data_IF_700875884432
#
_entry.id   IF_700875884432
#
_cell.length_a   1.000
_cell.length_b   1.000
_cell.length_c   1.000
_cell.angle_alpha   90.00
_cell.angle_beta   90.00
_cell.angle_gamma   90.00
#
_symmetry.space_group_name_H-M   'P 1'
#
loop_
_entity.id
_entity.type
_entity.pdbx_description
1 polymer ?
#
# COMPACT_ATOMS: atom_id res chain seq x y z
N UNK A 1 -20.33 17.23 -11.81
CA UNK A 1 -20.36 16.10 -11.01
C UNK A 1 -20.46 14.72 -12.24
N UNK A 2 -19.70 14.13 -12.38
CA UNK A 2 -19.38 12.81 -13.21
C UNK A 2 -19.66 12.08 -12.44
N UNK A 3 -20.55 10.93 -12.91
CA UNK A 3 -20.81 9.68 -11.97
C UNK A 3 -19.75 8.60 -13.01
N UNK A 4 -18.65 7.83 -11.93
CA UNK A 4 -18.13 6.85 -12.88
C UNK A 4 -18.52 5.86 -12.78
N UNK A 5 -18.77 5.31 -11.92
CA UNK A 5 -18.94 3.65 -11.55
C UNK A 5 -19.40 3.43 -10.06
N UNK A 6 -20.50 2.67 -9.64
CA UNK A 6 -20.69 2.00 -8.73
C UNK A 6 -20.18 0.48 -8.13
N UNK A 7 -19.79 0.36 -7.53
CA UNK A 7 -19.12 -1.30 -6.61
C UNK A 7 -19.67 -1.39 -5.46
N UNK A 8 -20.59 -2.77 -5.37
CA UNK A 8 -20.79 -3.55 -4.40
C UNK A 8 -19.79 -4.23 -3.77
N UNK A 9 -18.68 -3.85 -3.66
CA UNK A 9 -18.15 -5.22 -3.10
C UNK A 9 -16.63 -3.92 -2.52
N UNK A 10 -16.13 -4.12 -1.43
CA UNK A 10 -14.36 -3.69 -1.10
C UNK A 10 -13.31 -3.85 -2.04
N UNK A 11 -13.17 -2.21 -2.62
CA UNK A 11 -12.11 -2.06 -3.20
C UNK A 11 -10.65 -2.96 -3.73
N UNK A 12 -10.20 -4.21 -4.25
CA UNK A 12 -9.03 -4.67 -4.58
C UNK A 12 -7.73 -3.94 -4.65
N UNK A 13 -6.69 -4.59 -4.57
CA UNK A 13 -5.65 -3.64 -5.01
C UNK A 13 -4.61 -3.34 -3.24
N UNK A 14 -5.28 -3.92 -1.85
CA UNK A 14 -4.91 -3.28 -0.72
C UNK A 14 -5.46 -2.04 -0.23
N UNK A 15 -6.40 -1.40 -1.48
CA UNK A 15 -6.90 -0.14 -1.11
C UNK A 15 -7.68 -0.33 0.49
N UNK A 16 -8.26 -1.42 0.97
CA UNK A 16 -8.58 -1.40 2.38
C UNK A 16 -7.82 -1.23 3.37
N UNK A 17 -6.64 -1.96 2.92
CA UNK A 17 -5.41 -1.58 3.85
C UNK A 17 -5.22 -0.34 4.50
N UNK A 18 -4.63 0.69 2.74
CA UNK A 18 -4.54 1.80 2.81
C UNK A 18 -5.56 2.51 3.76
N UNK A 19 -6.94 2.73 3.59
CA UNK A 19 -7.84 2.94 3.82
C UNK A 19 -8.10 2.92 5.57
N UNK A 20 -7.71 1.75 5.93
CA UNK A 20 -7.11 1.13 7.97
C UNK A 20 -6.46 2.38 8.44
N UNK A 21 -4.65 2.21 7.40
CA UNK A 21 -4.15 3.24 7.64
C UNK A 21 -4.28 4.21 7.58
N UNK A 22 -5.25 4.78 6.89
CA UNK A 22 -5.85 6.32 7.03
C UNK A 22 -6.88 7.14 7.65
N UNK A 23 -7.44 5.70 8.30
CA UNK A 23 -8.52 5.67 9.76
C UNK A 23 -7.95 5.67 11.09
N UNK A 24 -7.39 4.51 11.15
CA UNK A 24 -6.75 3.47 12.67
C UNK A 24 -7.93 2.88 12.72
N UNK A 25 -8.60 2.27 11.54
CA UNK A 25 -10.14 1.26 12.12
C UNK A 25 -9.83 0.46 11.28
N UNK A 26 -10.60 -0.89 11.44
CA UNK A 26 -10.58 -1.84 11.09
C UNK A 26 -11.62 -2.23 10.29
N UNK A 27 -11.49 -1.20 9.00
CA UNK A 27 -12.59 -1.09 7.74
C UNK A 27 -13.13 -2.63 7.30
N UNK A 28 -12.21 -4.09 7.24
CA UNK A 28 -13.10 -5.56 7.30
C UNK A 28 -13.79 -5.77 8.35
N UNK A 29 -13.56 -5.66 9.42
CA UNK A 29 -14.89 -5.91 10.15
C UNK A 29 -15.85 -4.88 10.36
N UNK A 30 -15.74 -3.63 9.88
CA UNK A 30 -16.82 -2.68 9.91
C UNK A 30 -17.61 -3.16 8.62
N UNK A 31 -16.63 -3.34 7.39
CA UNK A 31 -17.89 -3.82 6.57
C UNK A 31 -18.65 -5.32 6.81
N UNK A 32 -17.93 -6.62 7.47
CA UNK A 32 -18.50 -7.57 7.88
C UNK A 32 -20.13 -7.45 9.19
N UNK A 33 -19.72 -5.89 9.55
CA UNK A 33 -20.48 -5.35 10.62
C UNK A 33 -21.75 -5.02 9.79
N UNK A 34 -21.47 -4.23 8.99
CA UNK A 34 -21.98 -3.68 7.98
C UNK A 34 -23.28 -4.52 7.39
N UNK A 35 -22.60 -5.52 7.04
CA UNK A 35 -23.73 -6.67 6.02
C UNK A 35 -24.06 -7.01 7.26
N UNK A 36 -24.20 -7.73 8.01
CA UNK A 36 -25.03 -8.38 9.13
C UNK A 36 -26.16 -7.80 10.03
N UNK A 37 -25.36 -6.05 10.23
CA UNK A 37 -26.56 -5.67 11.35
C UNK A 37 -26.65 -3.88 10.64
N UNK A 38 -26.46 -3.84 9.24
CA UNK A 38 -26.82 -3.00 8.56
C UNK A 38 -26.11 -1.38 8.86
N UNK A 39 -25.02 -1.68 9.78
CA UNK A 39 -24.20 -0.55 10.63
C UNK A 39 -22.84 -0.89 10.97
N UNK A 40 -21.92 0.56 10.82
CA UNK A 40 -20.52 0.55 10.99
C UNK A 40 -20.78 1.05 12.55
N UNK A 41 -20.15 -0.26 13.52
CA UNK A 41 -20.06 -0.28 14.84
C UNK A 41 -18.93 1.12 15.87
N UNK A 42 -18.35 1.46 14.77
CA UNK A 42 -17.36 2.39 15.28
C UNK A 42 -16.94 3.38 14.54
N UNK A 43 -16.94 5.00 14.68
CA UNK A 43 -16.69 5.89 13.83
C UNK A 43 -15.34 5.92 12.78
N UNK A 44 -15.64 5.96 11.70
CA UNK A 44 -14.76 6.37 10.51
C UNK A 44 -14.19 7.41 9.68
N UNK A 45 -12.89 8.01 10.90
CA UNK A 45 -12.52 9.53 10.36
C UNK A 45 -10.95 9.29 10.24
N UNK A 46 -10.60 10.21 9.42
CA UNK A 46 -9.50 10.07 8.30
C UNK A 46 -8.59 10.75 9.72
N UNK A 47 -7.59 10.13 9.60
CA UNK A 47 -6.62 10.99 10.66
C UNK A 47 -5.24 10.98 9.98
N UNK A 48 -4.98 10.48 8.77
CA UNK A 48 -3.82 10.62 7.95
C UNK A 48 -3.82 10.61 6.37
N UNK A 49 -3.34 11.14 5.13
CA UNK A 49 -2.83 10.88 4.63
C UNK A 49 -2.36 9.52 4.05
N UNK A 50 -2.43 9.29 3.50
CA UNK A 50 -2.37 7.38 3.02
C UNK A 50 -2.00 7.12 1.58
N UNK A 51 -0.43 6.65 1.06
CA UNK A 51 -0.31 5.77 -0.32
C UNK A 51 -0.15 4.61 -0.04
N UNK A 52 -0.18 3.95 -0.91
CA UNK A 52 0.35 2.70 -1.40
C UNK A 52 1.25 2.79 -2.68
N UNK A 53 2.70 2.55 -2.60
CA UNK A 53 3.38 2.25 -3.65
C UNK A 53 4.10 1.38 -4.13
N UNK A 54 3.95 0.57 -5.18
CA UNK A 54 3.71 -0.48 -6.03
C UNK A 54 5.05 -0.35 -6.49
N UNK A 55 5.61 -1.78 -6.28
CA UNK A 55 7.11 -1.79 -6.91
C UNK A 55 7.78 -2.82 -7.59
N UNK A 56 7.81 -2.99 -9.43
CA UNK A 56 8.05 -4.08 -10.50
C UNK A 56 10.06 -4.17 -10.06
N UNK A 57 10.41 -5.68 -9.67
CA UNK A 57 11.95 -5.51 -9.70
C UNK A 57 11.92 -5.32 -11.57
N UNK A 58 13.78 -4.59 -11.36
CA UNK A 58 13.97 -5.31 -12.73
C UNK A 58 14.63 -6.18 -13.28
N UNK A 59 14.51 -6.69 -14.18
CA UNK A 59 15.41 -7.91 -14.73
C UNK A 59 14.13 -9.07 -14.83
N UNK A 60 14.36 -10.03 -14.41
CA UNK A 60 13.86 -11.56 -14.87
C UNK A 60 14.29 -12.73 -13.42
N UNK A 61 13.51 -13.63 -13.23
CA UNK A 61 13.84 -14.97 -12.28
C UNK A 61 13.58 -14.29 -10.90
N UNK A 62 14.37 -13.75 -10.27
CA UNK A 62 14.37 -13.86 -8.50
C UNK A 62 14.98 -12.86 -7.95
N UNK A 63 14.43 -12.10 -7.26
CA UNK A 63 14.56 -11.61 -6.47
C UNK A 63 16.24 -11.24 -5.66
N UNK A 64 17.25 -10.51 -6.40
CA UNK A 64 18.39 -10.55 -5.47
C UNK A 64 18.55 -9.26 -4.91
N UNK A 65 18.26 -8.31 -5.08
CA UNK A 65 18.67 -7.12 -4.11
C UNK A 65 17.48 -5.91 -4.21
N UNK A 66 17.42 -4.84 -2.98
CA UNK A 66 17.25 -4.37 -2.57
C UNK A 66 18.18 -3.02 -2.78
N UNK A 67 17.80 -1.54 -3.64
CA UNK A 67 18.27 -0.45 -3.35
C UNK A 67 17.73 0.69 -2.77
N UNK A 68 18.19 1.89 -2.22
CA UNK A 68 17.51 2.67 -1.62
C UNK A 68 16.72 2.63 -0.43
N UNK A 69 15.95 0.98 0.07
CA UNK A 69 15.00 0.92 0.73
C UNK A 69 15.97 1.15 2.82
N UNK A 70 17.04 0.86 2.87
CA UNK A 70 17.96 1.24 4.42
C UNK A 70 17.89 2.82 4.12
N UNK A 71 18.01 3.82 3.20
CA UNK A 71 18.02 5.26 3.43
C UNK A 71 16.17 5.57 3.65
N UNK A 72 15.86 5.18 3.11
CA UNK A 72 14.18 5.27 3.21
C UNK A 72 13.79 5.22 4.44
N UNK A 73 14.16 3.71 4.97
CA UNK A 73 13.79 3.57 6.29
C UNK A 73 14.37 4.37 7.36
N UNK A 74 15.81 5.13 7.08
CA UNK A 74 16.48 5.92 8.25
C UNK A 74 15.49 7.10 8.60
N UNK A 75 15.36 7.47 6.92
CA UNK A 75 14.68 8.75 6.84
C UNK A 75 13.02 8.67 7.42
N UNK A 76 12.39 8.26 6.86
CA UNK A 76 10.46 7.66 6.57
C UNK A 76 10.10 6.50 7.00
N UNK A 77 11.29 5.95 8.14
CA UNK A 77 10.40 4.78 8.93
C UNK A 77 9.38 4.81 9.89
N UNK A 78 9.52 6.12 10.37
CA UNK A 78 8.30 6.41 11.58
C UNK A 78 6.86 6.56 11.11
N UNK A 79 6.95 6.72 9.53
CA UNK A 79 5.72 7.23 8.95
C UNK A 79 4.93 5.90 8.03
N UNK A 80 5.82 5.11 7.52
CA UNK A 80 5.98 3.43 6.86
C UNK A 80 4.57 2.64 7.46
N UNK A 81 3.81 2.91 7.48
CA UNK A 81 2.74 2.09 7.86
C UNK A 81 2.95 0.15 7.75
N UNK A 82 3.82 -0.17 6.52
CA UNK A 82 3.52 -1.45 5.77
C UNK A 82 4.52 -1.38 4.69
N UNK A 83 5.28 -2.68 4.80
CA UNK A 83 6.35 -2.92 4.07
C UNK A 83 5.96 -4.59 3.42
N UNK A 84 5.83 -4.43 2.11
CA UNK A 84 5.41 -6.15 1.58
C UNK A 84 6.38 -6.33 0.32
N UNK A 85 7.77 -6.62 0.53
CA UNK A 85 8.42 -6.51 -0.76
C UNK A 85 9.11 -8.40 -0.95
N UNK A 86 8.73 -8.95 -1.78
CA UNK A 86 9.46 -10.17 -2.59
C UNK A 86 10.78 -10.69 -1.35
N UNK A 87 10.74 -11.70 -0.58
CA UNK A 87 12.46 -11.85 0.12
C UNK A 87 13.50 -11.98 -0.96
N UNK A 88 14.56 -11.42 -0.86
CA UNK A 88 15.43 -11.94 -1.58
C UNK A 88 15.55 -13.40 -1.72
N UNK A 89 15.65 -13.72 -3.21
CA UNK A 89 15.64 -15.56 -3.70
C UNK A 89 14.43 -15.31 -4.26
N UNK A 90 13.21 -14.82 -3.60
CA UNK A 90 11.92 -15.31 -4.33
C UNK A 90 11.38 -15.34 -5.69
N UNK A 91 11.01 -15.97 -6.51
CA UNK A 91 10.70 -15.56 -8.17
C UNK A 91 9.74 -14.81 -7.95
N UNK A 92 10.11 -13.29 -9.59
CA UNK A 92 9.34 -12.45 -9.05
C UNK A 92 7.48 -13.02 -9.34
N UNK A 93 6.65 -12.25 -9.31
CA UNK A 93 4.96 -11.89 -9.74
C UNK A 93 4.88 -12.18 -10.98
N UNK A 94 4.30 -13.34 -11.48
CA UNK A 94 3.78 -12.94 -13.08
C UNK A 94 3.17 -11.90 -12.97
N UNK A 95 3.05 -10.80 -13.96
CA UNK A 95 2.33 -9.67 -13.69
C UNK A 95 1.04 -9.81 -14.89
N UNK A 96 0.74 -10.78 -15.17
CA UNK A 96 -0.28 -11.29 -16.27
C UNK A 96 -1.19 -12.20 -15.06
N UNK A 97 -0.47 -13.05 -14.14
CA UNK A 97 -1.61 -13.84 -13.10
C UNK A 97 -1.98 -12.59 -11.62
N UNK A 98 -1.50 -11.75 -11.97
CA UNK A 98 -1.53 -10.78 -10.08
C UNK A 98 -1.62 -9.73 -10.51
N UNK A 99 -2.48 -8.59 -10.30
CA UNK A 99 -2.14 -7.42 -9.84
C UNK A 99 -1.54 -6.80 -9.26
N UNK A 100 -0.98 -7.57 -7.82
CA UNK A 100 0.11 -7.09 -7.17
C UNK A 100 1.59 -7.61 -7.77
N UNK A 101 1.99 -6.05 -7.90
CA UNK A 101 3.79 -5.71 -8.18
C UNK A 101 4.36 -6.57 -7.43
N UNK A 102 5.87 -6.88 -7.80
CA UNK A 102 6.99 -7.73 -6.68
C UNK A 102 6.97 -7.15 -5.06
N UNK A 103 6.80 -5.90 -4.80
CA UNK A 103 6.59 -5.17 -3.67
C UNK A 103 5.46 -4.45 -3.52
N UNK A 104 5.29 -3.51 -2.37
CA UNK A 104 4.28 -2.38 -2.13
C UNK A 104 5.11 -2.02 -0.71
N UNK A 105 4.72 -0.97 -0.86
CA UNK A 105 5.10 0.02 0.53
C UNK A 105 3.85 1.01 1.18
N UNK A 106 3.31 0.60 2.21
CA UNK A 106 2.34 1.95 2.38
C UNK A 106 3.07 2.98 3.71
N UNK A 107 2.98 4.18 2.90
CA UNK A 107 3.53 5.42 4.08
C UNK A 107 2.04 6.20 4.08
N UNK A 108 1.84 6.56 5.42
CA UNK A 108 0.74 7.99 5.95
C UNK A 108 1.26 9.09 6.56
N UNK A 109 0.67 10.05 6.82
CA UNK A 109 1.31 11.69 7.15
C UNK A 109 0.13 12.03 7.47
N UNK A 110 -0.11 12.99 8.81
CA UNK A 110 -1.43 13.82 8.99
C UNK A 110 -1.35 14.65 7.85
N UNK A 111 -0.17 15.40 7.53
CA UNK A 111 -0.20 16.48 6.22
C UNK A 111 0.26 15.68 5.29
N UNK A 112 -0.82 15.84 4.44
CA UNK A 112 -0.72 15.60 2.93
C UNK A 112 0.57 15.75 2.10
N UNK A 113 1.45 17.22 2.25
CA UNK A 113 2.12 17.61 1.22
C UNK A 113 3.40 16.57 2.16
N UNK A 114 3.56 16.23 3.86
CA UNK A 114 4.77 15.41 3.42
C UNK A 114 4.37 14.21 3.23
N UNK A 115 2.73 13.43 3.52
CA UNK A 115 2.74 11.94 2.47
C UNK A 115 3.05 12.16 1.22
N UNK A 116 2.67 12.62 0.68
CA UNK A 116 3.25 12.83 -0.96
C UNK A 116 4.46 13.25 -1.26
N UNK A 117 5.59 13.25 -0.64
CA UNK A 117 6.75 13.49 -0.75
C UNK A 117 7.29 12.59 -0.38
N UNK A 118 7.17 11.58 0.63
CA UNK A 118 7.04 10.31 1.15
C UNK A 118 6.98 9.50 -0.28
N UNK A 119 5.87 9.43 -0.42
CA UNK A 119 5.02 8.70 -1.36
C UNK A 119 6.43 8.68 -2.85
N UNK A 120 6.45 9.91 -3.50
CA UNK A 120 7.48 10.26 -4.41
C UNK A 120 8.75 9.83 -4.59
N UNK A 121 8.91 9.82 -2.95
CA UNK A 121 10.56 9.42 -2.76
C UNK A 121 10.90 7.81 -2.65
N UNK A 122 10.01 7.30 -2.21
CA UNK A 122 9.59 5.90 -2.32
C UNK A 122 9.40 5.19 -3.80
N UNK A 123 8.67 6.02 -4.08
CA UNK A 123 8.39 5.60 -6.16
C UNK A 123 9.87 5.91 -6.90
N UNK A 124 10.41 7.18 -6.26
CA UNK A 124 11.40 6.96 -7.17
C UNK A 124 13.13 6.22 -6.60
N UNK A 125 13.31 6.60 -5.46
CA UNK A 125 14.65 5.72 -5.33
C UNK A 125 14.76 4.52 -4.51
N UNK A 126 13.30 3.53 -4.12
CA UNK A 126 13.46 2.06 -3.93
C UNK A 126 13.16 1.38 -5.27
N UNK A 127 14.11 0.68 -5.36
CA UNK A 127 14.45 -0.60 -6.64
C UNK A 127 14.65 -1.62 -5.91
N UNK A 128 13.56 -2.55 -6.66
CA UNK A 128 14.29 -3.95 -6.47
C UNK A 128 14.78 -4.43 -7.66
N UNK A 129 15.60 -5.27 -7.28
CA UNK A 129 16.60 -6.31 -8.55
C UNK A 129 15.85 -7.95 -8.56
N UNK A 130 16.07 -8.50 -9.93
CA UNK A 130 16.45 -9.89 -10.12
C UNK A 130 16.96 -10.17 -11.57
N UNK A 131 17.49 -11.56 -11.26
CA UNK A 131 18.00 -12.11 -11.97
C UNK A 131 17.44 -13.64 -12.17
#
# INVERSE_FOLDING_TARGET
>A
MVFGEIGARPPGGRTVDVMNYATDADLFAGWAHAVTHGSIPFPVVRHYNAASIFKRARGAGRITRYEGLDHLLATYGEHVAAIDLLPVGAPRRDWRATLIADGMVIVRHPELPQATEMAERFAADLHLFAS
#
